data_IF_187986216243
#
_entry.id   IF_187986216243
#
_cell.length_a   1.000
_cell.length_b   1.000
_cell.length_c   1.000
_cell.angle_alpha   90.00
_cell.angle_beta   90.00
_cell.angle_gamma   90.00
#
_symmetry.space_group_name_H-M   'P 1'
#
loop_
_entity.id
_entity.type
_entity.pdbx_description
1 polymer ?
#
# COMPACT_ATOMS: atom_id res chain seq x y z
N UNK A 1 -49.48 -15.82 10.96
CA UNK A 1 -47.98 -16.63 11.55
C UNK A 1 -47.69 -16.71 10.19
N UNK A 2 -48.02 -16.64 8.62
CA UNK A 2 -47.23 -16.70 7.22
C UNK A 2 -46.54 -15.49 7.05
N UNK A 3 -46.58 -14.58 7.71
CA UNK A 3 -45.69 -13.11 7.71
C UNK A 3 -44.80 -13.00 8.23
N UNK A 4 -44.66 -13.44 9.39
CA UNK A 4 -43.21 -13.71 10.10
C UNK A 4 -42.45 -14.69 9.48
N UNK A 5 -42.07 -15.87 8.56
CA UNK A 5 -41.77 -16.48 8.03
C UNK A 5 -40.99 -15.78 6.90
N UNK A 6 -41.77 -14.81 6.24
CA UNK A 6 -41.03 -14.14 5.39
C UNK A 6 -39.82 -13.47 5.66
N UNK A 7 -40.25 -12.64 7.16
CA UNK A 7 -39.14 -11.96 7.63
C UNK A 7 -37.80 -12.17 8.12
N UNK A 8 -38.00 -13.71 8.51
CA UNK A 8 -36.78 -14.22 8.79
C UNK A 8 -35.54 -14.42 7.86
N UNK A 9 -36.59 -14.75 6.40
CA UNK A 9 -35.76 -15.20 5.12
C UNK A 9 -34.60 -13.78 4.58
N UNK A 10 -35.24 -12.53 4.83
CA UNK A 10 -34.43 -11.34 4.75
C UNK A 10 -33.66 -11.43 5.28
N UNK A 11 -33.34 -11.50 6.23
CA UNK A 11 -31.66 -11.49 7.22
C UNK A 11 -31.03 -12.34 6.86
N UNK A 12 -30.80 -13.04 6.69
CA UNK A 12 -29.62 -14.38 6.37
C UNK A 12 -28.80 -14.06 5.08
N UNK A 13 -29.43 -13.04 4.13
CA UNK A 13 -28.29 -12.34 2.79
C UNK A 13 -27.15 -11.14 3.12
N UNK A 14 -27.28 -11.07 4.72
CA UNK A 14 -25.86 -9.87 4.71
C UNK A 14 -24.68 -10.10 4.61
N UNK A 15 -24.11 -11.30 3.71
CA UNK A 15 -22.66 -11.79 3.54
C UNK A 15 -21.96 -10.26 3.34
N UNK A 16 -21.56 -9.89 4.90
CA UNK A 16 -20.66 -8.51 4.35
C UNK A 16 -19.37 -9.38 3.86
N UNK A 17 -19.29 -8.55 2.56
CA UNK A 17 -17.95 -8.84 1.70
C UNK A 17 -16.54 -8.21 2.08
N UNK A 18 -15.82 -9.21 2.70
CA UNK A 18 -14.61 -9.14 3.25
C UNK A 18 -13.75 -8.74 1.76
N UNK A 19 -13.27 -7.46 1.79
CA UNK A 19 -12.09 -6.94 0.63
C UNK A 19 -10.67 -8.05 0.97
N UNK A 20 -10.74 -8.71 -0.18
CA UNK A 20 -9.53 -9.49 -0.37
C UNK A 20 -7.74 -8.92 0.17
N UNK A 21 -6.91 -9.33 0.43
CA UNK A 21 -5.61 -9.22 1.45
C UNK A 21 -4.92 -9.74 1.42
N UNK A 22 -4.41 -10.27 0.54
CA UNK A 22 -3.29 -11.13 -0.02
C UNK A 22 -1.95 -10.15 0.37
N UNK A 23 -1.49 -9.98 1.29
CA UNK A 23 0.09 -9.14 1.69
C UNK A 23 1.07 -9.74 1.00
N UNK A 24 1.48 -10.86 1.39
CA UNK A 24 2.61 -11.33 0.72
C UNK A 24 2.57 -11.01 -0.48
N UNK A 25 1.96 -11.46 -1.55
CA UNK A 25 2.29 -11.15 -3.11
C UNK A 25 3.07 -9.86 -3.68
N UNK A 26 2.79 -8.81 -2.28
CA UNK A 26 3.09 -7.22 -2.50
C UNK A 26 4.23 -7.45 -1.90
N UNK A 27 5.10 -8.12 -0.92
CA UNK A 27 6.29 -7.87 0.03
C UNK A 27 7.58 -7.27 -1.32
N UNK A 28 7.57 -7.87 -2.36
CA UNK A 28 8.63 -7.91 -3.57
C UNK A 28 7.83 -7.58 -4.47
N UNK A 29 8.55 -6.84 -5.57
CA UNK A 29 8.43 -6.42 -6.48
C UNK A 29 8.71 -4.66 -7.45
N UNK A 30 8.55 -4.54 -8.60
CA UNK A 30 8.16 -3.62 -9.13
C UNK A 30 6.81 -2.79 -9.64
N UNK A 31 6.52 -1.78 -8.63
CA UNK A 31 5.28 -1.37 -8.57
C UNK A 31 5.71 0.51 -8.76
N UNK A 32 4.26 0.30 -9.60
CA UNK A 32 4.00 1.88 -9.91
C UNK A 32 2.78 2.29 -9.24
N UNK A 33 3.20 3.90 -9.12
CA UNK A 33 1.54 4.61 -8.12
C UNK A 33 1.92 5.93 -8.85
N UNK A 34 0.78 6.45 -8.80
CA UNK A 34 -0.12 7.39 -9.48
C UNK A 34 -0.14 8.73 -8.64
N UNK A 35 0.11 10.27 -8.76
CA UNK A 35 -0.73 10.55 -7.64
C UNK A 35 -0.89 12.17 -8.51
N UNK A 36 -2.02 12.86 -8.47
CA UNK A 36 -2.62 13.95 -8.88
C UNK A 36 -1.77 15.17 -7.89
N UNK A 37 -1.15 15.76 -8.05
CA UNK A 37 -0.32 16.78 -8.16
C UNK A 37 -0.98 18.50 -8.29
N UNK A 38 -1.26 18.88 -7.91
CA UNK A 38 -1.91 19.89 -8.65
C UNK A 38 -2.43 19.59 -10.12
N UNK A 39 -2.65 20.25 -11.11
CA UNK A 39 -3.04 19.73 -12.30
C UNK A 39 -1.98 19.00 -13.12
N UNK A 40 -1.16 18.16 -12.61
CA UNK A 40 -0.07 17.27 -13.11
C UNK A 40 -0.52 15.91 -12.31
N UNK A 41 -0.10 14.71 -13.07
CA UNK A 41 -0.13 13.38 -12.81
C UNK A 41 1.16 12.64 -12.73
N UNK A 42 1.75 12.65 -11.39
CA UNK A 42 3.00 12.55 -11.18
C UNK A 42 2.88 10.77 -10.77
N UNK A 43 3.75 10.12 -11.52
CA UNK A 43 3.92 8.61 -11.47
C UNK A 43 5.21 8.30 -10.78
N UNK A 44 5.19 7.41 -9.50
CA UNK A 44 6.53 6.99 -8.95
C UNK A 44 6.71 5.84 -9.17
N UNK A 45 7.60 5.04 -9.56
CA UNK A 45 8.07 3.44 -9.74
C UNK A 45 8.93 3.30 -9.03
N UNK A 46 9.18 2.27 -8.28
CA UNK A 46 9.62 1.63 -7.29
C UNK A 46 9.99 -0.08 -7.09
N UNK A 47 11.64 -0.39 -6.52
CA UNK A 47 11.50 -1.13 -7.22
C UNK A 47 11.11 -1.61 -5.06
N UNK A 48 10.77 -2.94 -4.75
CA UNK A 48 10.69 -3.15 -3.60
C UNK A 48 11.63 -4.77 -3.43
N UNK A 49 12.48 -4.11 -1.99
CA UNK A 49 12.35 -6.32 -1.63
C UNK A 49 12.47 -6.51 -0.43
N UNK A 50 12.61 -7.12 0.22
CA UNK A 50 12.53 -7.61 1.77
C UNK A 50 13.10 -6.58 3.40
N UNK A 51 14.17 -5.61 2.53
CA UNK A 51 14.63 -4.94 3.04
C UNK A 51 14.86 -3.46 2.71
N UNK A 52 14.75 -3.03 1.40
CA UNK A 52 15.06 -1.72 0.60
C UNK A 52 14.10 -1.49 -0.33
N UNK A 53 13.87 -0.51 -0.31
CA UNK A 53 12.64 0.18 -1.57
C UNK A 53 14.07 1.22 -2.40
N UNK A 54 13.96 1.26 -3.62
CA UNK A 54 14.40 2.10 -4.79
C UNK A 54 13.09 2.94 -5.27
N UNK A 55 13.50 4.20 -4.92
CA UNK A 55 12.13 5.31 -5.66
C UNK A 55 12.86 5.84 -6.48
N UNK A 56 11.93 5.70 -7.93
CA UNK A 56 12.16 6.41 -9.02
C UNK A 56 11.49 7.64 -9.05
N UNK A 57 11.65 8.60 -8.85
CA UNK A 57 10.97 10.00 -9.00
C UNK A 57 11.27 11.04 -9.91
N UNK A 58 10.69 11.02 -10.78
CA UNK A 58 11.27 12.25 -12.07
C UNK A 58 12.82 12.20 -12.38
N UNK A 59 13.05 10.77 -12.83
CA UNK A 59 14.47 10.47 -12.97
C UNK A 59 15.71 10.38 -12.17
N UNK A 60 14.90 11.32 -10.34
CA UNK A 60 16.15 10.71 -9.74
C UNK A 60 15.93 9.29 -9.16
N UNK A 61 16.87 8.57 -8.73
CA UNK A 61 16.98 7.59 -7.49
C UNK A 61 16.85 8.00 -6.73
N UNK A 62 16.09 7.15 -5.44
CA UNK A 62 16.37 7.37 -3.84
C UNK A 62 16.08 5.64 -3.37
N UNK A 63 17.14 5.77 -2.19
CA UNK A 63 17.20 4.40 -1.54
C UNK A 63 16.55 4.49 -0.04
N UNK A 64 15.65 3.79 -0.08
CA UNK A 64 15.13 3.79 1.32
C UNK A 64 15.05 2.31 2.43
N UNK A 65 15.21 2.41 3.45
CA UNK A 65 15.56 1.30 4.15
C UNK A 65 13.89 0.26 4.46
N UNK A 66 13.38 -0.75 4.09
CA UNK A 66 12.37 -1.18 4.94
C UNK A 66 12.45 -1.86 5.95
N UNK A 67 11.42 -1.90 7.48
CA UNK A 67 11.70 -2.50 8.50
C UNK A 67 9.64 -2.95 8.26
N UNK A 68 9.57 -4.53 8.07
CA UNK A 68 8.15 -5.65 8.16
C UNK A 68 7.84 -5.45 9.74
N UNK A 69 6.60 -4.88 10.18
CA UNK A 69 5.48 -4.85 11.26
C UNK A 69 4.65 -6.53 11.07
N UNK A 70 4.69 -7.05 9.67
CA UNK A 70 3.73 -7.59 9.84
C UNK A 70 3.98 -8.00 8.29
N UNK A 71 3.32 -9.12 7.77
CA UNK A 71 2.83 -9.31 6.09
C UNK A 71 2.21 -7.51 5.83
N UNK A 72 1.21 -7.34 6.26
CA UNK A 72 1.04 -5.89 5.52
C UNK A 72 0.94 -4.65 5.41
N UNK A 73 1.88 -4.38 7.08
CA UNK A 73 2.44 -3.59 7.22
C UNK A 73 4.29 -3.00 7.74
N UNK A 74 4.60 -2.13 7.36
CA UNK A 74 5.92 -1.57 7.41
C UNK A 74 6.20 -0.38 7.70
N UNK A 75 7.57 0.15 7.82
CA UNK A 75 8.08 1.51 8.27
C UNK A 75 9.37 1.53 6.99
N UNK A 76 8.98 2.31 5.97
CA UNK A 76 9.88 3.00 5.38
C UNK A 76 10.63 4.29 5.76
N UNK A 77 12.24 4.08 5.40
CA UNK A 77 12.61 5.90 6.07
C UNK A 77 13.87 5.52 5.20
N UNK A 78 13.91 7.15 4.23
CA UNK A 78 15.47 7.17 3.49
C UNK A 78 16.80 7.05 4.19
N UNK A 79 17.58 6.23 3.50
CA UNK A 79 19.06 6.10 3.68
C UNK A 79 19.62 7.26 3.85
N UNK A 80 19.25 8.14 3.19
CA UNK A 80 20.00 9.60 2.12
C UNK A 80 19.45 10.96 2.18
N UNK A 81 18.46 11.03 3.50
CA UNK A 81 17.86 12.37 3.52
C UNK A 81 18.59 13.60 3.38
N UNK A 82 17.96 14.62 2.77
CA UNK A 82 18.76 15.53 2.35
C UNK A 82 18.29 16.92 3.60
N UNK A 83 17.26 16.76 4.13
CA UNK A 83 16.79 17.60 5.29
C UNK A 83 16.19 17.08 6.39
N UNK A 84 15.86 17.32 7.15
CA UNK A 84 14.86 16.68 8.99
C UNK A 84 13.32 16.39 8.14
N UNK A 85 12.84 17.34 7.29
CA UNK A 85 11.12 16.71 6.42
C UNK A 85 12.03 15.02 5.88
N UNK A 86 12.64 15.05 5.38
CA UNK A 86 12.87 13.24 4.20
C UNK A 86 13.27 12.52 5.81
N UNK A 87 13.96 12.71 6.58
CA UNK A 87 14.33 11.66 7.93
C UNK A 87 13.55 11.18 8.61
N UNK A 88 12.02 11.71 8.57
CA UNK A 88 11.09 11.40 9.04
C UNK A 88 10.49 10.12 8.50
N UNK A 89 10.42 8.92 9.46
CA UNK A 89 10.07 7.33 8.67
C UNK A 89 8.57 7.44 8.46
N UNK A 90 8.34 6.59 7.57
CA UNK A 90 6.53 6.57 7.01
C UNK A 90 6.17 5.11 7.50
N UNK A 91 4.94 5.17 7.82
CA UNK A 91 4.68 3.75 8.26
C UNK A 91 3.33 3.94 7.21
N UNK A 92 3.55 2.08 6.67
CA UNK A 92 2.60 2.23 5.33
C UNK A 92 2.21 0.80 5.97
N UNK A 93 0.85 0.75 5.24
CA UNK A 93 -0.47 -0.14 5.36
C UNK A 93 -1.00 -0.97 4.15
N UNK A 94 -0.71 -1.65 3.72
CA UNK A 94 -1.87 -2.55 2.64
C UNK A 94 -3.24 -3.05 3.30
N UNK A 95 -4.19 -1.92 2.47
CA UNK A 95 -5.88 -2.21 3.11
C UNK A 95 -6.37 -3.66 2.31
N UNK A 96 -6.14 -3.03 1.04
CA UNK A 96 -6.90 -4.48 0.15
C UNK A 96 -5.94 -4.40 -0.68
N UNK A 97 -5.99 -5.57 -1.48
CA UNK A 97 -5.40 -6.25 -3.04
C UNK A 97 -6.60 -6.74 -3.64
N UNK A 98 -6.17 -6.37 -5.31
CA UNK A 98 -7.25 -7.06 -6.20
C UNK A 98 -5.75 -7.59 -7.32
N UNK A 99 -5.77 -8.86 -7.93
CA UNK A 99 -5.13 -8.95 -9.09
C UNK A 99 -3.42 -8.25 -9.11
N UNK A 100 -3.54 -7.58 -9.74
CA UNK A 100 -1.51 -6.88 -9.58
C UNK A 100 -1.84 -5.74 -8.60
N UNK A 101 -3.04 -4.94 -8.22
CA UNK A 101 -2.92 -3.83 -7.14
C UNK A 101 -3.08 -4.06 -6.34
N UNK A 102 -2.61 -2.94 -5.28
CA UNK A 102 -3.08 -3.01 -3.62
C UNK A 102 -3.16 -1.53 -3.18
N UNK A 103 -4.38 -0.81 -2.36
CA UNK A 103 -4.77 -0.06 -1.96
C UNK A 103 -3.88 0.14 -0.40
N UNK A 104 -3.21 1.41 -0.22
CA UNK A 104 -2.82 1.41 1.19
C UNK A 104 -2.55 2.44 1.22
N UNK A 105 -2.40 2.61 2.94
CA UNK A 105 -2.53 3.35 3.61
C UNK A 105 -1.33 4.20 3.99
N UNK A 106 -0.79 5.59 4.30
CA UNK A 106 0.60 5.87 4.45
C UNK A 106 0.69 6.76 5.50
N UNK A 107 1.25 7.57 6.24
CA UNK A 107 1.70 8.65 7.37
C UNK A 107 2.88 8.62 7.99
N UNK A 108 3.21 9.69 8.36
CA UNK A 108 4.90 9.85 8.96
C UNK A 108 4.61 9.57 10.44
N UNK A 109 5.39 8.41 10.76
CA UNK A 109 5.16 7.72 12.67
C UNK A 109 5.17 9.07 13.15
N UNK A 110 4.13 8.78 14.02
CA UNK A 110 3.57 9.94 15.37
C UNK A 110 2.77 10.67 14.98
N UNK A 111 2.31 10.77 13.69
CA UNK A 111 1.23 11.71 12.91
C UNK A 111 -0.10 10.99 13.04
N UNK A 112 -1.04 11.35 13.41
CA UNK A 112 -2.26 10.92 13.41
C UNK A 112 -2.82 11.29 11.64
N UNK A 113 -2.40 11.95 10.85
CA UNK A 113 -2.74 12.29 9.66
C UNK A 113 -2.28 11.24 8.53
N UNK A 114 -3.47 10.56 7.67
CA UNK A 114 -3.18 9.29 7.34
C UNK A 114 -3.59 9.80 5.72
N UNK A 115 -2.93 9.30 4.92
CA UNK A 115 -3.51 9.60 3.38
C UNK A 115 -3.75 7.85 2.84
N UNK A 116 -4.56 8.18 1.68
CA UNK A 116 -4.62 6.88 0.76
C UNK A 116 -3.95 6.90 -0.53
N UNK A 117 -3.40 5.93 -1.01
CA UNK A 117 -3.04 5.31 -2.71
C UNK A 117 -3.61 4.19 -2.98
N UNK A 118 -2.80 3.88 -4.55
CA UNK A 118 -3.23 2.44 -5.06
C UNK A 118 -1.98 2.18 -5.85
N UNK A 119 -1.49 1.60 -5.87
CA UNK A 119 -0.21 1.10 -6.33
C UNK A 119 -0.29 0.03 -7.28
N UNK A 120 0.57 -0.38 -8.60
CA UNK A 120 0.41 -1.34 -9.40
C UNK A 120 1.36 -2.07 -9.47
N UNK A 121 1.53 -3.37 -9.47
CA UNK A 121 2.60 -4.46 -9.24
C UNK A 121 2.95 -4.42 -11.44
N UNK A 122 3.90 -3.87 -11.40
CA UNK A 122 4.02 -4.10 -13.10
C UNK A 122 5.14 -5.50 -12.96
N UNK A 123 6.05 -5.78 -12.11
CA UNK A 123 7.23 -6.96 -12.69
C UNK A 123 7.23 -7.52 -11.12
N UNK A 124 7.61 -8.87 -11.42
CA UNK A 124 7.77 -9.89 -9.96
C UNK A 124 9.37 -9.97 -10.33
N UNK A 125 9.65 -9.52 -9.00
CA UNK A 125 11.29 -10.00 -8.81
C UNK A 125 11.50 -10.77 -8.41
N UNK A 126 12.03 -12.17 -9.99
CA UNK A 126 11.84 -13.34 -8.91
C UNK A 126 13.49 -13.00 -8.59
N UNK A 127 13.86 -14.02 -7.13
CA UNK A 127 14.98 -13.98 -6.87
C UNK A 127 14.87 -15.43 -6.73
N UNK A 128 16.30 -15.38 -7.88
CA UNK A 128 16.61 -16.84 -8.06
C UNK A 128 17.79 -17.39 -6.97
#
# INVERSE_FOLDING_TARGET
>A
MRLLFISFILLTCYSCYQPERNCTDFKTGTFKFEALVGTEVLTTTFLRNDSIEIDYFRGKADTSSIRWINDCEYIVKKLHPKNKSEEKAIHMKILTTKKDEYTFEYNVVGTPNKEKGTAIKVKTINIQ
#
